data_IF_590923673743
#
_entry.id   IF_590923673743
#
_cell.length_a   1.000
_cell.length_b   1.000
_cell.length_c   1.000
_cell.angle_alpha   90.00
_cell.angle_beta   90.00
_cell.angle_gamma   90.00
#
_symmetry.space_group_name_H-M   'P 1'
#
loop_
_entity.id
_entity.type
_entity.pdbx_description
1 polymer ?
#
# COMPACT_ATOMS: atom_id res chain seq x y z
N UNK A 1 29.11 16.70 2.19
CA UNK A 1 28.21 16.15 1.94
C UNK A 1 26.70 17.25 1.67
N UNK A 2 26.83 17.26 0.42
CA UNK A 2 25.17 17.56 0.25
C UNK A 2 24.16 17.02 -0.67
N UNK A 3 23.12 17.22 -0.69
CA UNK A 3 22.20 16.87 -1.49
C UNK A 3 22.14 16.87 -2.96
N UNK A 4 22.01 16.07 -3.71
CA UNK A 4 21.96 16.31 -5.28
C UNK A 4 20.44 15.75 -5.81
N UNK A 5 19.95 14.96 -5.17
CA UNK A 5 18.43 14.87 -5.96
C UNK A 5 17.82 13.81 -4.55
N UNK A 6 16.12 14.27 -4.55
CA UNK A 6 15.56 13.82 -3.46
C UNK A 6 14.69 12.65 -4.44
N UNK A 7 14.20 11.95 -4.09
CA UNK A 7 13.50 10.48 -5.07
C UNK A 7 12.41 10.01 -3.86
N UNK A 8 11.01 9.76 -4.08
CA UNK A 8 9.98 9.47 -3.37
C UNK A 8 10.26 7.97 -3.42
N UNK A 9 9.40 7.14 -2.73
CA UNK A 9 9.25 6.11 -2.62
C UNK A 9 7.86 5.42 -2.78
N UNK A 10 7.30 4.12 -2.93
CA UNK A 10 6.29 3.69 -2.95
C UNK A 10 5.54 3.94 -1.40
N UNK A 11 6.35 4.07 -0.51
CA UNK A 11 5.83 4.71 0.63
C UNK A 11 5.85 5.94 0.65
N UNK A 12 4.81 7.06 1.19
CA UNK A 12 4.61 8.16 1.04
C UNK A 12 5.35 8.65 2.45
N UNK A 13 5.86 7.76 3.29
CA UNK A 13 6.48 8.18 4.79
C UNK A 13 8.03 7.94 4.13
N UNK A 14 8.66 7.70 3.42
CA UNK A 14 9.87 7.40 3.18
C UNK A 14 10.67 8.27 1.78
N UNK A 15 11.15 9.02 1.64
CA UNK A 15 12.43 9.50 1.02
C UNK A 15 13.61 9.06 0.92
N UNK A 16 14.01 8.90 -0.45
CA UNK A 16 15.39 8.93 -0.82
C UNK A 16 16.42 10.28 -1.09
N UNK A 17 17.03 9.94 -0.43
CA UNK A 17 18.26 11.51 -0.53
C UNK A 17 19.29 10.59 -0.97
N UNK A 18 19.79 11.22 -2.36
CA UNK A 18 21.26 11.54 -2.86
C UNK A 18 21.98 12.58 -2.76
N UNK A 19 22.94 11.77 -2.19
CA UNK A 19 24.25 12.72 -1.86
C UNK A 19 25.17 12.80 -2.86
N UNK A 20 26.27 13.74 -2.62
CA UNK A 20 27.46 14.33 -3.70
C UNK A 20 28.65 13.72 -3.46
N UNK A 21 28.73 13.31 -2.03
CA UNK A 21 30.02 12.24 -1.74
C UNK A 21 29.31 10.52 -1.46
N UNK A 22 29.57 10.16 -2.06
CA UNK A 22 29.75 8.60 -1.69
C UNK A 22 29.64 7.88 -0.59
N UNK A 23 28.80 7.21 -0.14
CA UNK A 23 28.65 6.72 1.02
C UNK A 23 29.48 5.30 1.29
N UNK A 24 30.10 4.94 2.54
CA UNK A 24 30.69 3.90 2.86
C UNK A 24 30.12 2.72 2.56
N UNK A 25 31.32 2.23 1.45
CA UNK A 25 30.57 0.61 0.58
C UNK A 25 30.79 -0.33 1.85
N UNK A 26 29.81 -1.04 1.70
CA UNK A 26 29.29 -2.40 2.14
C UNK A 26 28.03 -2.05 3.50
N UNK A 27 28.02 -0.34 3.47
CA UNK A 27 27.25 -0.64 4.86
C UNK A 27 25.65 -0.62 4.67
N UNK A 28 25.25 -1.40 5.00
CA UNK A 28 23.22 -1.70 4.67
C UNK A 28 23.24 -1.45 5.95
N UNK A 29 22.41 -0.25 6.97
CA UNK A 29 22.13 -0.23 8.23
C UNK A 29 21.16 0.54 8.45
N UNK A 30 19.95 0.27 9.19
CA UNK A 30 18.87 1.11 9.90
C UNK A 30 19.18 1.60 11.25
N UNK A 31 19.44 3.33 11.12
CA UNK A 31 19.60 3.72 12.19
C UNK A 31 18.23 4.82 12.77
N UNK A 32 17.97 4.47 14.15
CA UNK A 32 16.85 4.98 15.05
C UNK A 32 17.37 5.63 16.05
N UNK A 33 16.46 5.96 16.90
CA UNK A 33 16.76 6.80 18.03
C UNK A 33 17.59 5.67 19.17
N UNK A 34 17.04 5.08 18.97
CA UNK A 34 17.48 3.61 19.91
C UNK A 34 19.36 3.00 19.88
N UNK A 35 19.28 3.55 18.44
CA UNK A 35 20.95 3.10 18.07
C UNK A 35 21.61 4.44 17.56
N UNK A 36 21.55 5.25 17.49
CA UNK A 36 21.77 6.91 17.07
C UNK A 36 23.64 6.85 18.03
N UNK A 37 23.59 6.27 18.92
CA UNK A 37 24.96 6.19 19.19
C UNK A 37 25.98 5.58 18.80
N UNK A 38 25.68 4.92 17.74
CA UNK A 38 26.47 4.06 16.62
C UNK A 38 26.28 4.94 15.14
N UNK A 39 25.59 5.62 15.22
CA UNK A 39 24.99 6.26 13.72
C UNK A 39 26.49 7.28 14.00
N UNK A 40 26.81 7.93 11.94
CA UNK A 40 27.40 8.63 11.65
C UNK A 40 26.80 9.93 11.95
N UNK A 41 27.83 10.79 12.33
CA UNK A 41 27.58 12.38 12.73
C UNK A 41 26.17 13.02 11.73
N UNK A 42 26.64 13.24 10.03
CA UNK A 42 25.19 13.60 9.73
C UNK A 42 24.08 12.84 9.68
N UNK A 43 24.08 11.29 10.23
CA UNK A 43 23.14 10.93 10.22
C UNK A 43 22.37 11.15 11.78
N UNK A 44 23.22 11.49 12.89
CA UNK A 44 22.28 11.82 13.58
C UNK A 44 21.80 13.44 13.77
N UNK A 45 22.25 14.31 13.26
CA UNK A 45 22.03 15.33 12.76
C UNK A 45 20.27 14.97 12.36
N UNK A 46 20.23 13.91 11.36
CA UNK A 46 18.98 13.65 10.66
C UNK A 46 18.03 13.30 11.72
N UNK A 47 18.72 12.45 12.25
CA UNK A 47 17.71 11.39 13.27
C UNK A 47 17.50 12.43 14.23
N UNK A 48 17.85 13.74 14.73
CA UNK A 48 17.73 15.05 15.58
C UNK A 48 16.05 15.82 14.77
N UNK A 49 16.08 15.39 13.91
CA UNK A 49 14.86 16.56 12.87
C UNK A 49 13.84 15.88 13.79
N UNK A 50 12.98 16.70 13.99
CA UNK A 50 11.61 16.64 14.66
C UNK A 50 10.62 15.53 13.27
N UNK A 51 9.84 14.73 13.93
CA UNK A 51 9.28 14.02 12.71
C UNK A 51 10.49 12.81 12.28
N UNK A 52 11.18 12.75 12.39
CA UNK A 52 12.28 11.84 11.68
C UNK A 52 12.27 10.35 12.52
N UNK A 53 11.79 9.73 11.89
CA UNK A 53 11.49 7.82 12.91
C UNK A 53 12.69 7.28 12.09
N UNK A 54 13.64 6.76 11.31
CA UNK A 54 14.58 6.36 10.95
C UNK A 54 15.31 6.77 10.02
N UNK A 55 16.11 6.38 9.44
CA UNK A 55 17.51 6.91 8.64
C UNK A 55 18.20 5.42 8.11
N UNK A 56 18.01 4.71 7.06
CA UNK A 56 18.63 3.88 6.34
C UNK A 56 19.84 4.42 5.32
N UNK A 57 21.23 3.93 5.61
CA UNK A 57 22.18 4.16 4.93
C UNK A 57 22.58 3.10 3.67
N UNK A 58 22.70 3.55 3.08
CA UNK A 58 23.64 2.39 1.37
C UNK A 58 24.85 3.52 1.45
N UNK A 59 25.58 2.65 0.08
CA UNK A 59 26.65 2.81 -0.70
C UNK A 59 25.71 4.46 -1.29
N UNK A 60 24.57 4.03 -1.69
CA UNK A 60 24.35 4.95 -2.82
C UNK A 60 23.73 6.10 -2.60
N UNK A 61 22.81 6.28 -1.39
CA UNK A 61 21.40 6.73 -0.98
C UNK A 61 21.31 6.37 0.48
N UNK A 62 20.41 7.78 0.89
CA UNK A 62 20.18 7.77 2.35
C UNK A 62 18.54 7.62 2.21
N UNK A 63 17.98 7.21 2.77
CA UNK A 63 16.34 6.38 2.63
C UNK A 63 16.27 7.35 4.00
N UNK A 64 15.65 8.50 4.12
CA UNK A 64 14.87 9.11 5.31
C UNK A 64 12.97 8.85 5.53
N UNK A 65 12.86 7.54 7.07
CA UNK A 65 11.51 7.64 7.16
C UNK A 65 10.86 8.81 8.45
N UNK A 66 9.71 9.10 8.07
CA UNK A 66 8.95 9.87 9.01
C UNK A 66 8.01 9.34 9.58
N UNK A 67 8.04 9.56 10.44
CA UNK A 67 6.59 9.66 11.40
C UNK A 67 5.26 9.63 10.62
N UNK A 68 4.48 8.94 10.71
CA UNK A 68 3.17 9.26 9.53
C UNK A 68 2.75 10.08 9.71
N UNK A 69 2.54 10.99 10.82
CA UNK A 69 2.05 12.47 10.62
C UNK A 69 2.72 13.54 10.59
N UNK A 70 4.02 13.41 10.12
CA UNK A 70 5.38 14.80 10.16
C UNK A 70 4.96 15.16 8.64
N UNK A 71 5.48 16.39 8.63
CA UNK A 71 5.13 17.33 7.55
C UNK A 71 6.90 17.12 6.89
N UNK A 72 6.76 16.66 5.55
CA UNK A 72 7.87 16.53 4.07
C UNK A 72 8.67 17.95 3.61
N UNK A 73 7.98 19.09 3.95
CA UNK A 73 8.35 20.04 3.87
C UNK A 73 9.35 20.64 4.88
N UNK A 74 8.63 20.54 6.21
CA UNK A 74 9.66 20.75 7.27
C UNK A 74 10.74 19.83 7.39
N UNK A 75 10.77 19.02 7.36
CA UNK A 75 11.93 17.50 7.33
C UNK A 75 12.61 17.86 6.48
N UNK A 76 12.55 18.30 5.26
CA UNK A 76 13.75 18.39 4.14
C UNK A 76 13.62 19.54 3.62
N UNK A 77 13.36 20.95 4.61
CA UNK A 77 13.92 22.10 4.95
C UNK A 77 15.19 22.14 5.80
N UNK A 78 14.16 21.20 6.93
CA UNK A 78 15.70 21.01 7.93
C UNK A 78 16.88 20.35 7.82
N UNK A 79 16.21 19.51 6.91
CA UNK A 79 17.61 18.07 6.22
C UNK A 79 18.66 19.05 5.67
N UNK A 80 17.84 20.02 4.59
CA UNK A 80 18.43 21.31 3.73
C UNK A 80 19.51 22.20 4.80
N UNK A 81 19.25 22.66 5.31
CA UNK A 81 19.91 23.44 6.61
C UNK A 81 21.19 22.91 7.02
N UNK A 82 21.32 21.66 7.18
CA UNK A 82 22.20 21.09 7.78
C UNK A 82 23.10 19.92 6.61
N UNK A 83 22.90 19.96 5.28
CA UNK A 83 23.37 19.59 4.47
C UNK A 83 24.28 20.36 3.36
N UNK A 84 23.50 21.30 3.04
CA UNK A 84 23.43 22.02 2.00
C UNK A 84 22.92 21.72 0.86
N UNK A 85 23.06 22.09 -0.96
CA UNK A 85 23.02 21.41 -1.88
C UNK A 85 23.97 22.32 -2.57
N UNK A 86 23.71 21.47 -4.06
CA UNK A 86 24.94 22.14 -4.97
C UNK A 86 24.11 21.95 -6.33
N UNK A 87 23.73 23.02 -7.43
CA UNK A 87 22.98 23.06 -8.54
C UNK A 87 21.81 24.07 -8.87
N UNK A 88 22.23 24.56 -10.52
CA UNK A 88 21.55 25.22 -11.18
C UNK A 88 19.28 24.76 -11.29
N UNK A 89 19.10 23.41 -10.60
CA UNK A 89 17.71 23.36 -10.55
C UNK A 89 17.10 24.10 -8.91
N UNK A 90 17.75 24.67 -8.96
CA UNK A 90 17.09 25.13 -7.09
C UNK A 90 15.71 25.53 -7.32
N UNK A 91 14.52 25.01 -7.50
CA UNK A 91 13.27 25.79 -8.06
C UNK A 91 12.14 24.58 -7.61
N UNK A 92 12.61 23.82 -6.32
CA UNK A 92 11.73 23.79 -5.34
C UNK A 92 11.21 24.27 -4.22
N UNK A 93 10.35 25.81 -4.79
CA UNK A 93 9.46 26.43 -3.75
C UNK A 93 8.72 25.46 -2.79
N UNK A 94 9.30 24.93 -1.55
CA UNK A 94 8.87 24.30 -0.79
C UNK A 94 7.56 25.64 -0.09
N UNK A 95 6.22 25.46 -0.43
CA UNK A 95 5.17 25.97 0.21
C UNK A 95 5.42 26.26 1.63
N UNK A 96 5.25 27.64 2.21
CA UNK A 96 5.07 27.96 3.45
C UNK A 96 4.09 27.26 4.07
N UNK A 97 4.68 25.79 5.08
CA UNK A 97 3.36 25.47 6.17
C UNK A 97 1.74 25.10 5.74
N UNK A 98 1.83 24.09 5.05
CA UNK A 98 0.92 23.43 4.20
C UNK A 98 0.82 22.18 5.57
N UNK A 99 -0.03 22.39 6.42
CA UNK A 99 -0.53 21.26 7.19
C UNK A 99 -0.52 19.96 7.32
N UNK A 100 0.51 19.34 7.03
CA UNK A 100 0.38 17.91 6.29
C UNK A 100 0.31 17.05 7.38
N UNK A 101 -1.54 17.07 7.15
CA UNK A 101 -1.71 15.65 7.65
C UNK A 101 -0.85 14.68 7.07
N UNK A 102 -0.96 13.96 7.76
CA UNK A 102 -0.77 12.61 7.65
C UNK A 102 -1.47 11.71 6.50
N UNK A 103 -1.04 11.05 5.75
CA UNK A 103 -1.73 10.01 4.77
C UNK A 103 -2.64 9.61 5.11
N UNK A 104 -2.12 9.08 6.51
CA UNK A 104 -2.88 8.36 7.08
C UNK A 104 -2.99 6.59 7.16
N UNK A 105 -1.41 6.26 6.56
CA UNK A 105 -1.45 4.91 6.17
C UNK A 105 -1.07 4.37 7.43
N UNK A 106 -1.48 3.16 7.41
CA UNK A 106 -1.54 2.14 8.53
C UNK A 106 -1.43 0.86 7.70
N UNK A 107 -0.20 0.21 8.46
CA UNK A 107 -0.29 -1.45 8.09
C UNK A 107 -1.12 -2.80 9.19
N UNK A 108 -1.85 -2.92 8.41
CA UNK A 108 -2.94 -3.91 9.09
C UNK A 108 -2.24 -5.31 8.98
N UNK A 109 -2.07 -6.12 10.16
CA UNK A 109 -1.56 -7.18 10.46
C UNK A 109 -3.01 -8.27 11.10
N UNK A 110 -2.99 -9.11 10.68
CA UNK A 110 -3.89 -10.56 11.58
C UNK A 110 -3.34 -11.33 11.92
N UNK A 111 -3.62 -11.82 13.35
CA UNK A 111 -3.48 -12.83 13.79
C UNK A 111 -4.36 -14.10 13.85
N UNK A 112 -3.72 -15.17 13.34
CA UNK A 112 -4.46 -16.31 12.89
C UNK A 112 -4.30 -17.53 13.94
N UNK A 113 -4.86 -18.62 13.99
CA UNK A 113 -4.98 -19.79 15.10
C UNK A 113 -5.07 -20.67 14.06
N UNK A 114 -4.30 -21.41 13.36
CA UNK A 114 -4.71 -23.10 12.58
C UNK A 114 -5.91 -22.72 11.95
N UNK A 115 -5.18 -21.64 10.87
CA UNK A 115 -6.17 -21.09 10.21
C UNK A 115 -7.54 -19.78 10.75
N UNK A 116 -7.77 -19.82 11.48
CA UNK A 116 -8.59 -19.05 12.06
C UNK A 116 -8.61 -17.66 12.62
N UNK A 117 -8.82 -16.54 11.94
CA UNK A 117 -8.42 -15.38 12.36
C UNK A 117 -8.87 -14.82 14.22
N UNK A 118 -8.32 -14.16 14.71
CA UNK A 118 -8.50 -13.90 15.88
C UNK A 118 -8.31 -11.93 16.01
N UNK A 119 -6.85 -11.78 16.01
CA UNK A 119 -7.36 -10.16 16.04
C UNK A 119 -6.58 -9.61 15.37
N UNK A 120 -7.06 -8.13 15.25
CA UNK A 120 -6.46 -7.34 13.84
C UNK A 120 -5.77 -6.13 14.29
N UNK A 121 -4.95 -6.09 13.84
CA UNK A 121 -3.65 -4.84 14.46
C UNK A 121 -3.83 -3.75 13.53
N UNK A 122 -3.79 -2.61 13.68
CA UNK A 122 -3.34 -1.53 12.64
C UNK A 122 -2.74 -0.70 13.62
N UNK A 123 -1.69 -0.37 12.61
CA UNK A 123 -0.49 0.09 13.03
C UNK A 123 0.10 1.59 12.33
N UNK A 124 -0.19 2.54 12.96
CA UNK A 124 0.54 3.81 11.97
C UNK A 124 1.89 4.79 13.29
N UNK A 125 2.90 4.60 12.76
CA UNK A 125 4.16 5.19 13.66
C UNK A 125 4.08 4.63 14.75
N UNK A 126 3.76 5.22 15.80
CA UNK A 126 3.30 4.56 16.99
C UNK A 126 2.02 4.29 17.59
N UNK A 127 1.05 4.77 17.15
CA UNK A 127 -0.25 4.89 17.38
C UNK A 127 -0.52 2.97 16.71
N UNK A 128 -1.42 1.92 17.97
CA UNK A 128 -1.81 1.05 16.98
C UNK A 128 -3.47 0.58 17.48
N UNK A 129 -4.05 0.44 17.10
CA UNK A 129 -5.09 0.26 17.33
C UNK A 129 -5.07 -1.27 17.38
N UNK A 130 -5.87 -2.31 18.22
CA UNK A 130 -6.10 -3.46 18.38
C UNK A 130 -7.61 -3.88 18.54
N UNK A 131 -8.51 -4.71 17.42
CA UNK A 131 -9.89 -5.17 17.88
C UNK A 131 -9.64 -6.45 18.06
N UNK A 132 -10.57 -7.27 18.30
CA UNK A 132 -10.64 -8.53 18.29
C UNK A 132 -12.12 -9.18 17.58
N UNK A 133 -12.20 -10.02 16.76
CA UNK A 133 -12.97 -10.59 16.17
C UNK A 133 -14.07 -11.01 16.91
N UNK A 134 -15.79 -11.49 16.32
CA UNK A 134 -16.46 -11.65 17.02
C UNK A 134 -16.63 -12.84 18.26
N UNK A 135 -17.03 -12.98 18.90
CA UNK A 135 -17.24 -14.49 19.72
C UNK A 135 -17.10 -16.07 19.30
N UNK A 136 -17.71 -15.75 18.29
CA UNK A 136 -17.54 -17.13 17.05
C UNK A 136 -16.14 -17.32 16.88
N UNK A 137 -14.85 -16.56 16.54
CA UNK A 137 -13.58 -16.77 16.44
C UNK A 137 -13.18 -17.38 17.74
N UNK A 138 -13.32 -16.44 19.11
CA UNK A 138 -13.08 -17.10 20.44
C UNK A 138 -13.56 -18.57 20.58
N UNK A 139 -14.83 -18.84 20.50
CA UNK A 139 -15.26 -20.06 20.67
C UNK A 139 -14.28 -21.12 19.73
N UNK A 140 -14.47 -20.49 18.37
CA UNK A 140 -13.50 -21.57 17.44
C UNK A 140 -12.17 -21.83 17.88
N UNK A 141 -11.60 -20.60 17.91
CA UNK A 141 -9.72 -20.71 18.81
C UNK A 141 -9.83 -21.54 20.08
N UNK A 142 -10.69 -21.40 20.60
CA UNK A 142 -10.99 -22.23 21.89
C UNK A 142 -11.14 -23.78 21.64
N UNK A 143 -12.23 -24.11 21.08
CA UNK A 143 -12.16 -25.37 20.64
C UNK A 143 -11.60 -26.07 20.24
N UNK A 144 -10.68 -25.62 19.30
CA UNK A 144 -9.12 -26.26 18.34
C UNK A 144 -7.94 -26.56 19.57
N UNK A 145 -7.86 -25.19 20.04
CA UNK A 145 -6.74 -24.77 21.09
C UNK A 145 -7.09 -26.24 22.15
N UNK A 146 -8.15 -26.41 22.86
CA UNK A 146 -8.59 -27.31 23.78
C UNK A 146 -7.95 -28.81 23.20
N UNK A 147 -8.66 -29.37 22.13
CA UNK A 147 -8.60 -30.03 21.58
C UNK A 147 -7.19 -30.60 20.98
N UNK A 148 -6.58 -29.76 21.04
CA UNK A 148 -4.51 -30.14 20.40
C UNK A 148 -3.59 -29.94 21.21
N UNK A 149 -3.67 -28.91 22.50
CA UNK A 149 -3.33 -28.54 23.39
C UNK A 149 -1.98 -27.76 22.33
N UNK A 150 -2.01 -27.20 21.59
CA UNK A 150 -1.30 -26.37 20.38
C UNK A 150 -1.25 -25.20 20.67
N UNK A 151 -0.59 -24.12 20.68
CA UNK A 151 -0.89 -22.38 21.12
C UNK A 151 -0.30 -21.85 20.25
N UNK A 152 -0.04 -22.28 18.75
CA UNK A 152 0.51 -22.07 17.12
C UNK A 152 -0.29 -20.11 16.96
N UNK A 153 0.47 -19.52 16.70
CA UNK A 153 -0.39 -18.13 16.08
C UNK A 153 0.79 -17.85 14.98
N UNK A 154 0.02 -17.49 13.86
CA UNK A 154 0.62 -17.23 12.58
C UNK A 154 0.24 -15.54 12.69
N UNK A 155 1.08 -14.34 12.54
CA UNK A 155 0.73 -13.27 12.12
C UNK A 155 1.02 -12.82 10.85
N UNK A 156 -0.10 -12.62 10.48
CA UNK A 156 -0.23 -12.33 8.26
C UNK A 156 -0.24 -10.70 8.31
N UNK A 157 0.53 -10.45 7.22
CA UNK A 157 0.46 -9.24 6.93
C UNK A 157 -0.67 -9.06 5.73
N UNK A 158 -1.56 -8.14 6.07
CA UNK A 158 -2.67 -7.73 5.53
C UNK A 158 -2.35 -6.30 4.34
N UNK A 159 -1.71 -5.99 4.25
CA UNK A 159 -1.25 -4.74 3.95
C UNK A 159 -1.63 -3.38 4.33
N UNK A 160 -1.09 -2.62 3.63
CA UNK A 160 -1.19 -0.92 3.85
C UNK A 160 -3.20 -0.60 3.32
N UNK A 161 -3.36 0.52 4.59
CA UNK A 161 -4.56 1.02 4.37
C UNK A 161 -4.64 2.30 4.77
N UNK A 162 -5.42 3.42 4.30
CA UNK A 162 -5.44 4.39 4.69
C UNK A 162 -6.70 5.44 5.08
N UNK A 163 -6.60 5.92 6.44
CA UNK A 163 -7.41 6.77 6.99
C UNK A 163 -7.23 6.69 8.68
N UNK A 164 -8.34 6.36 9.41
CA UNK A 164 -8.26 6.59 10.88
C UNK A 164 -7.93 5.10 11.54
N UNK A 165 -7.10 4.74 12.15
CA UNK A 165 -7.05 3.32 12.59
C UNK A 165 -8.46 2.62 12.90
N UNK A 166 -9.26 3.41 13.81
CA UNK A 166 -10.78 2.78 14.20
C UNK A 166 -11.37 2.14 13.07
N UNK A 167 -11.52 3.16 12.28
CA UNK A 167 -12.24 2.75 11.03
C UNK A 167 -11.66 1.35 10.04
N UNK A 168 -10.58 1.87 9.55
CA UNK A 168 -10.03 0.73 9.20
C UNK A 168 -9.72 -0.92 9.85
N UNK A 169 -9.59 -0.65 10.81
CA UNK A 169 -9.94 -1.91 11.87
C UNK A 169 -10.95 -2.52 11.63
N UNK A 170 -12.49 -1.61 11.70
CA UNK A 170 -14.01 -2.11 11.63
C UNK A 170 -14.18 -2.42 10.27
N UNK A 171 -13.14 -1.67 9.55
CA UNK A 171 -13.01 -2.61 7.81
C UNK A 171 -12.69 -3.48 7.73
N UNK A 172 -11.69 -3.70 8.15
CA UNK A 172 -10.94 -5.27 8.34
C UNK A 172 -11.33 -6.43 8.64
N UNK A 173 -12.24 -5.77 10.12
CA UNK A 173 -13.68 -6.83 10.83
C UNK A 173 -14.28 -7.34 9.94
N UNK A 174 -14.82 -6.28 9.46
CA UNK A 174 -16.22 -6.58 8.41
C UNK A 174 -15.71 -7.90 7.25
N UNK A 175 -14.89 -7.65 6.53
CA UNK A 175 -13.96 -8.40 5.58
C UNK A 175 -13.91 -9.81 6.02
N UNK A 176 -13.47 -9.92 6.98
CA UNK A 176 -12.90 -11.40 7.74
C UNK A 176 -14.38 -11.81 8.17
N UNK A 177 -15.62 -10.69 9.05
CA UNK A 177 -16.38 -11.74 9.01
C UNK A 177 -17.43 -11.99 8.11
N UNK A 178 -17.84 -11.56 6.69
CA UNK A 178 -17.82 -12.00 5.33
C UNK A 178 -17.14 -13.17 4.84
N UNK A 179 -15.72 -13.15 5.17
CA UNK A 179 -14.83 -14.39 3.89
C UNK A 179 -15.09 -15.57 5.18
N UNK A 180 -15.35 -15.37 6.04
CA UNK A 180 -15.43 -16.59 7.27
C UNK A 180 -17.06 -17.20 7.89
N UNK A 181 -18.03 -17.17 6.64
CA UNK A 181 -19.49 -17.82 7.30
C UNK A 181 -19.31 -18.78 8.03
N UNK A 182 -19.94 -19.00 8.61
CA UNK A 182 -20.59 -20.23 10.22
C UNK A 182 -19.58 -21.48 9.26
N UNK A 183 -20.22 -21.53 8.00
CA UNK A 183 -19.92 -22.89 7.97
C UNK A 183 -18.65 -23.27 7.67
N UNK A 184 -17.99 -22.25 7.02
CA UNK A 184 -16.92 -22.57 6.63
C UNK A 184 -15.66 -22.56 8.09
N UNK A 185 -16.03 -21.53 8.99
CA UNK A 185 -15.52 -21.81 10.08
C UNK A 185 -15.55 -22.85 10.75
N UNK A 186 -17.09 -23.77 10.81
CA UNK A 186 -17.06 -25.15 11.39
C UNK A 186 -15.91 -26.02 10.51
N UNK A 187 -16.00 -26.04 9.23
CA UNK A 187 -14.72 -27.04 8.40
C UNK A 187 -13.26 -26.56 8.60
N UNK A 188 -12.81 -25.53 8.73
CA UNK A 188 -11.77 -25.13 9.34
C UNK A 188 -11.30 -26.11 10.87
N UNK A 189 -12.71 -25.91 11.92
CA UNK A 189 -12.31 -25.97 13.25
C UNK A 189 -12.22 -27.76 12.97
N UNK A 190 -12.89 -28.46 12.08
CA UNK A 190 -12.44 -29.89 12.25
C UNK A 190 -11.22 -30.03 11.72
N UNK A 191 -10.93 -30.29 10.19
CA UNK A 191 -9.47 -29.91 9.67
C UNK A 191 -8.63 -29.24 10.68
N UNK A 192 -8.60 -28.46 11.42
CA UNK A 192 -7.39 -28.13 12.30
C UNK A 192 -7.61 -29.24 13.61
N UNK A 193 -8.79 -29.01 13.90
CA UNK A 193 -8.40 -30.78 14.96
C UNK A 193 -7.85 -31.87 14.59
N UNK A 194 -8.45 -32.28 13.11
CA UNK A 194 -7.98 -33.63 12.32
C UNK A 194 -6.34 -33.36 12.30
N UNK A 195 -5.72 -32.47 11.74
CA UNK A 195 -4.13 -31.98 11.86
C UNK A 195 -3.78 -32.16 13.08
N UNK A 196 -4.34 -31.99 14.54
CA UNK A 196 -3.70 -32.76 15.81
C UNK A 196 -2.36 -32.00 15.74
N UNK A 197 -1.26 -32.96 16.86
CA UNK A 197 0.00 -31.99 16.74
C UNK A 197 1.00 -31.96 16.10
N UNK A 198 1.00 -31.94 14.66
CA UNK A 198 1.36 -32.30 13.52
C UNK A 198 2.00 -30.76 13.31
N UNK A 199 3.63 -31.27 13.69
CA UNK A 199 4.11 -29.97 13.51
C UNK A 199 4.86 -29.46 11.71
N UNK A 200 4.08 -30.00 10.78
CA UNK A 200 3.52 -29.39 9.65
C UNK A 200 2.70 -28.04 9.86
N UNK A 201 2.78 -26.80 8.85
CA UNK A 201 2.24 -26.09 8.97
C UNK A 201 0.61 -26.23 8.22
N UNK A 202 -0.40 -25.74 9.41
CA UNK A 202 -1.93 -26.00 8.70
C UNK A 202 -1.88 -24.94 7.87
N UNK A 203 -2.34 -25.94 6.85
CA UNK A 203 -3.52 -24.91 5.11
C UNK A 203 -4.72 -25.56 5.34
N UNK A 204 -5.31 -24.33 5.20
CA UNK A 204 -6.75 -24.63 5.31
C UNK A 204 -7.66 -25.55 3.61
N UNK A 205 -7.78 -26.36 3.46
CA UNK A 205 -8.06 -27.23 2.30
C UNK A 205 -9.67 -27.08 2.33
N UNK A 206 -10.18 -25.91 1.34
CA UNK A 206 -10.96 -25.14 0.88
C UNK A 206 -11.66 -26.01 -0.70
N UNK A 207 -12.84 -26.30 -0.35
CA UNK A 207 -13.22 -27.28 -1.54
C UNK A 207 -14.01 -25.98 -3.01
N UNK A 208 -13.53 -26.06 -3.95
CA UNK A 208 -13.67 -25.34 -5.21
C UNK A 208 -15.44 -24.85 -5.33
N UNK A 209 -15.88 -23.91 -5.62
CA UNK A 209 -16.66 -23.43 -6.18
C UNK A 209 -16.96 -23.56 -7.36
N UNK A 210 -18.45 -24.33 -7.83
CA UNK A 210 -17.92 -24.16 -9.74
C UNK A 210 -18.88 -22.77 -9.94
N UNK A 211 -18.22 -22.03 -11.21
CA UNK A 211 -19.02 -20.94 -11.74
C UNK A 211 -20.36 -20.85 -11.76
N UNK A 212 -21.71 -21.83 -11.77
CA UNK A 212 -22.67 -21.60 -11.29
C UNK A 212 -23.37 -21.04 -10.15
N UNK A 213 -22.41 -21.62 -8.90
CA UNK A 213 -22.41 -22.15 -7.14
C UNK A 213 -22.26 -20.03 -6.75
N UNK A 214 -20.81 -19.69 -8.12
CA UNK A 214 -20.63 -18.10 -7.87
C UNK A 214 -21.32 -17.41 -8.01
N UNK A 215 -21.73 -17.45 -9.39
CA UNK A 215 -22.52 -16.36 -10.19
C UNK A 215 -24.06 -16.48 -8.98
N UNK A 216 -24.01 -17.70 -8.58
CA UNK A 216 -25.92 -17.89 -7.58
C UNK A 216 -25.43 -17.06 -6.37
N UNK A 217 -24.44 -16.93 -5.71
CA UNK A 217 -23.87 -16.17 -4.80
C UNK A 217 -23.77 -14.93 -4.71
N UNK A 218 -23.03 -14.41 -5.47
CA UNK A 218 -22.87 -13.07 -6.24
C UNK A 218 -24.10 -12.15 -6.56
N UNK A 219 -25.08 -12.97 -6.73
CA UNK A 219 -26.42 -12.65 -6.56
C UNK A 219 -27.63 -12.56 -5.28
N UNK A 220 -26.73 -12.86 -4.18
CA UNK A 220 -27.81 -12.93 -3.00
C UNK A 220 -27.68 -11.26 -2.17
N UNK A 221 -28.48 -11.30 -1.77
CA UNK A 221 -28.62 -10.50 -1.03
C UNK A 221 -28.26 -9.95 0.00
N UNK A 222 -27.76 -10.55 0.65
CA UNK A 222 -26.79 -10.38 1.83
C UNK A 222 -25.08 -10.44 1.29
N UNK A 223 -24.79 -9.62 1.43
CA UNK A 223 -23.00 -8.88 1.14
C UNK A 223 -22.04 -9.72 1.51
N UNK A 224 -22.64 -10.21 2.92
CA UNK A 224 -21.55 -11.02 3.12
C UNK A 224 -21.15 -12.49 2.66
N UNK A 225 -22.44 -12.97 2.19
CA UNK A 225 -22.33 -14.24 1.14
C UNK A 225 -21.52 -14.03 -0.14
N UNK A 226 -21.90 -12.78 -0.52
CA UNK A 226 -21.33 -12.50 -2.29
C UNK A 226 -20.18 -12.05 -2.18
N UNK A 227 -19.88 -11.35 -0.58
CA UNK A 227 -17.64 -11.14 -0.64
C UNK A 227 -17.38 -12.33 -0.24
N UNK A 228 -17.71 -13.47 0.26
CA UNK A 228 -17.38 -14.75 0.83
C UNK A 228 -17.12 -15.77 -0.39
N UNK A 229 -18.11 -15.46 -1.35
CA UNK A 229 -17.85 -16.04 -3.14
C UNK A 229 -16.88 -15.08 -3.64
N UNK A 230 -16.92 -13.69 -3.43
CA UNK A 230 -15.98 -13.07 -4.10
C UNK A 230 -14.07 -13.32 -3.60
N UNK A 231 -14.31 -13.44 -1.77
CA UNK A 231 -12.88 -13.95 -1.23
C UNK A 231 -12.12 -15.16 -1.99
N UNK A 232 -13.01 -16.74 -2.20
CA UNK A 232 -12.70 -18.02 -2.93
C UNK A 232 -12.72 -17.66 -4.40
N UNK A 233 -12.84 -16.96 -5.31
CA UNK A 233 -13.33 -17.05 -6.42
C UNK A 233 -11.22 -16.89 -6.82
N UNK A 234 -11.02 -17.34 -7.33
CA UNK A 234 -9.56 -17.55 -8.84
C UNK A 234 -9.84 -16.32 -9.25
N UNK A 235 -8.83 -15.24 -9.89
CA UNK A 235 -9.06 -14.71 -11.05
C UNK A 235 -8.66 -15.10 -12.20
N UNK A 236 -9.22 -15.62 -13.19
CA UNK A 236 -9.00 -15.80 -14.20
C UNK A 236 -9.76 -14.86 -15.23
N UNK A 237 -9.53 -15.33 -17.14
CA UNK A 237 -10.48 -14.33 -17.44
C UNK A 237 -11.52 -14.65 -18.11
N UNK A 238 -12.05 -15.71 -17.77
CA UNK A 238 -13.30 -16.77 -17.85
C UNK A 238 -14.27 -15.90 -16.92
N UNK A 239 -13.43 -15.50 -15.28
CA UNK A 239 -14.33 -15.26 -14.35
C UNK A 239 -14.36 -13.64 -14.69
N UNK A 240 -14.02 -12.67 -15.48
CA UNK A 240 -14.45 -11.43 -15.59
C UNK A 240 -15.61 -10.49 -15.63
N UNK A 241 -16.68 -11.60 -16.01
CA UNK A 241 -17.93 -10.90 -15.88
C UNK A 241 -18.07 -10.95 -14.32
N UNK A 242 -17.74 -11.89 -13.82
CA UNK A 242 -18.19 -11.94 -11.78
C UNK A 242 -17.24 -10.99 -11.43
N UNK A 243 -16.10 -10.66 -11.79
CA UNK A 243 -15.33 -9.59 -11.55
C UNK A 243 -15.78 -7.84 -11.49
N UNK A 244 -16.34 -8.16 -13.31
CA UNK A 244 -17.16 -6.78 -13.22
C UNK A 244 -19.15 -6.36 -12.52
N UNK A 245 -19.33 -7.66 -12.64
CA UNK A 245 -20.33 -7.38 -11.01
C UNK A 245 -19.96 -7.11 -9.68
N UNK A 246 -19.16 -7.59 -9.31
CA UNK A 246 -18.21 -6.81 -8.31
C UNK A 246 -17.85 -5.79 -8.17
N UNK A 247 -17.53 -4.94 -9.40
CA UNK A 247 -17.05 -3.66 -9.23
C UNK A 247 -18.87 -2.56 -9.21
N UNK A 248 -19.42 -3.87 -9.55
CA UNK A 248 -20.79 -2.17 -9.29
C UNK A 248 -21.52 -2.65 -7.97
N UNK A 249 -21.17 -3.52 -7.60
CA UNK A 249 -21.63 -3.57 -5.91
C UNK A 249 -22.04 -2.32 -5.28
N UNK A 250 -22.85 -2.13 -4.60
CA UNK A 250 -23.42 -1.61 -3.20
C UNK A 250 -22.73 -1.10 -2.09
N UNK A 251 -21.63 -2.45 -1.77
CA UNK A 251 -20.85 -2.54 -0.51
C UNK A 251 -19.20 -2.38 -1.60
N UNK A 252 -18.32 -1.31 -0.61
CA UNK A 252 -17.10 -1.00 -1.03
C UNK A 252 -16.07 -1.78 -0.84
N UNK A 253 -16.26 -2.29 -0.17
CA UNK A 253 -15.36 -4.06 0.04
C UNK A 253 -15.59 -5.01 -1.05
N UNK A 254 -16.47 -5.53 -1.91
CA UNK A 254 -16.91 -6.04 -2.73
C UNK A 254 -15.94 -5.49 -3.66
N UNK A 255 -16.07 -3.86 -4.29
CA UNK A 255 -15.39 -3.80 -5.43
C UNK A 255 -14.66 -3.03 -5.44
N UNK A 256 -13.49 -2.57 -4.30
CA UNK A 256 -12.37 -3.00 -3.67
C UNK A 256 -11.66 -4.19 -3.96
N UNK A 257 -12.44 -5.35 -3.45
CA UNK A 257 -11.53 -6.38 -4.12
C UNK A 257 -11.47 -7.14 -5.07
N UNK A 258 -12.47 -6.50 -5.98
CA UNK A 258 -12.31 -6.62 -7.36
C UNK A 258 -12.01 -5.91 -8.46
N UNK A 259 -11.34 -4.51 -7.85
CA UNK A 259 -10.30 -3.77 -8.55
C UNK A 259 -9.04 -4.62 -8.21
N UNK A 260 -8.57 -5.30 -6.94
CA UNK A 260 -7.04 -5.68 -6.64
C UNK A 260 -7.43 -7.28 -7.72
N UNK A 261 -8.39 -8.24 -7.85
CA UNK A 261 -8.44 -9.26 -8.99
C UNK A 261 -8.35 -8.82 -10.38
N UNK A 262 -8.60 -7.47 -10.65
CA UNK A 262 -8.40 -7.02 -12.42
C UNK A 262 -7.07 -6.62 -12.10
N UNK A 263 -6.26 -6.45 -11.11
CA UNK A 263 -4.51 -6.58 -11.06
C UNK A 263 -3.97 -7.96 -11.61
N UNK A 264 -4.59 -8.72 -10.90
CA UNK A 264 -3.87 -10.03 -11.05
C UNK A 264 -4.10 -10.34 -12.40
N UNK A 265 -5.39 -10.43 -13.23
CA UNK A 265 -5.93 -10.66 -14.84
C UNK A 265 -4.80 -9.81 -15.30
N UNK A 266 -4.67 -8.69 -15.20
CA UNK A 266 -3.52 -7.17 -16.63
C UNK A 266 -4.08 -7.78 -18.15
N UNK A 267 -5.24 -8.20 -18.38
CA UNK A 267 -6.02 -8.60 -19.82
C UNK A 267 -6.36 -6.71 -20.03
N UNK A 268 -6.35 -6.60 -21.06
CA UNK A 268 -6.75 -5.56 -21.88
C UNK A 268 -8.57 -4.98 -21.26
N UNK A 269 -8.84 -5.65 -21.78
CA UNK A 269 -10.45 -5.52 -20.88
C UNK A 269 -10.21 -5.04 -19.06
N UNK A 270 -9.61 -5.94 -18.55
CA UNK A 270 -9.05 -5.32 -17.06
C UNK A 270 -8.84 -4.31 -16.51
N UNK A 271 -7.61 -3.85 -17.71
CA UNK A 271 -6.90 -2.21 -17.94
C UNK A 271 -8.30 -0.77 -17.80
N UNK A 272 -9.33 -1.59 -18.84
CA UNK A 272 -10.10 -0.97 -19.39
C UNK A 272 -11.08 -0.42 -17.40
N UNK A 273 -11.52 -1.33 -17.09
CA UNK A 273 -12.01 -1.54 -15.81
C UNK A 273 -11.45 -0.50 -14.50
N UNK A 274 -10.01 -1.19 -14.78
CA UNK A 274 -9.20 -0.69 -13.82
C UNK A 274 -9.44 1.08 -14.07
N UNK A 275 -9.19 1.39 -15.17
CA UNK A 275 -9.34 3.00 -15.54
C UNK A 275 -10.62 3.65 -15.05
N UNK A 276 -12.09 2.43 -15.45
CA UNK A 276 -13.13 2.92 -14.97
C UNK A 276 -13.20 3.14 -13.48
N UNK A 277 -12.52 1.95 -12.64
CA UNK A 277 -12.40 2.19 -11.23
C UNK A 277 -11.81 3.07 -10.25
N UNK A 278 -11.09 4.01 -11.59
CA UNK A 278 -10.44 5.42 -10.81
C UNK A 278 -10.99 6.72 -10.65
N UNK A 279 -13.22 6.26 -11.18
CA UNK A 279 -13.86 7.24 -10.91
C UNK A 279 -15.01 6.68 -9.70
N UNK A 280 -14.43 5.75 -9.05
CA UNK A 280 -15.52 5.15 -8.13
C UNK A 280 -15.97 6.16 -7.26
N UNK A 281 -16.84 6.04 -6.60
CA UNK A 281 -17.55 7.21 -5.23
C UNK A 281 -16.34 7.04 -4.35
N UNK A 282 -16.52 5.70 -3.61
CA UNK A 282 -15.25 5.57 -2.49
C UNK A 282 -13.74 5.72 -3.07
N UNK A 283 -13.07 6.60 -2.31
CA UNK A 283 -11.97 7.00 -2.13
C UNK A 283 -10.85 6.16 -2.26
N UNK A 284 -11.13 5.17 -1.44
CA UNK A 284 -10.47 3.54 -1.27
C UNK A 284 -10.08 2.95 -2.54
N UNK A 285 -11.44 2.85 -3.46
CA UNK A 285 -11.52 2.07 -4.57
C UNK A 285 -10.76 2.80 -5.42
N UNK A 286 -11.10 4.19 -5.48
CA UNK A 286 -9.88 4.88 -6.95
C UNK A 286 -8.64 4.80 -6.43
N UNK A 287 -8.39 4.61 -5.33
CA UNK A 287 -6.80 5.07 -4.77
C UNK A 287 -6.69 3.38 -4.96
N UNK A 288 -7.10 2.12 -4.56
CA UNK A 288 -6.92 0.87 -4.91
C UNK A 288 -6.86 0.71 -6.45
N UNK A 289 -7.17 1.55 -7.64
CA UNK A 289 -7.28 0.87 -8.84
C UNK A 289 -5.60 1.78 -9.39
N UNK A 290 -5.98 3.44 -7.91
CA UNK A 290 -4.35 3.81 -8.82
C UNK A 290 -3.33 2.95 -8.31
N UNK A 291 -2.92 2.68 -7.37
CA UNK A 291 -1.92 1.60 -6.75
C UNK A 291 -2.03 0.12 -7.78
N UNK A 292 -3.21 -0.15 -8.15
CA UNK A 292 -2.48 -1.70 -9.05
C UNK A 292 -2.08 -1.40 -10.44
N UNK A 293 -2.81 0.14 -10.94
CA UNK A 293 -2.38 0.25 -12.53
C UNK A 293 -0.65 1.18 -12.04
N UNK A 294 -0.30 1.95 -10.95
CA UNK A 294 1.50 1.83 -10.64
C UNK A 294 1.43 0.74 -10.64
N UNK A 295 1.42 -0.54 -9.93
CA UNK A 295 2.01 -1.63 -9.98
C UNK A 295 1.66 -2.33 -11.09
N UNK A 296 1.54 -2.46 -12.13
CA UNK A 296 1.47 -2.82 -13.47
C UNK A 296 2.19 -2.11 -14.15
N UNK A 297 2.27 -0.75 -14.06
CA UNK A 297 3.00 0.01 -14.83
C UNK A 297 2.88 -0.10 -16.47
N UNK A 298 1.52 -0.03 -16.89
CA UNK A 298 1.75 -0.06 -18.18
C UNK A 298 0.91 1.43 -18.85
N UNK A 299 1.56 1.87 -19.73
CA UNK A 299 1.64 3.11 -20.49
C UNK A 299 0.54 3.26 -21.02
N UNK A 300 -0.32 2.39 -21.15
CA UNK A 300 -1.97 2.53 -21.92
C UNK A 300 -2.94 3.46 -20.61
N UNK A 301 -2.70 3.35 -19.50
CA UNK A 301 -3.34 3.72 -18.47
C UNK A 301 -3.30 5.27 -18.17
N UNK A 302 -2.00 5.94 -18.96
CA UNK A 302 -1.67 7.17 -18.76
C UNK A 302 -2.72 8.18 -19.16
N UNK A 303 -3.67 8.14 -20.06
CA UNK A 303 -4.98 9.18 -19.86
C UNK A 303 -5.96 8.80 -19.03
N UNK A 304 -5.72 7.69 -18.03
CA UNK A 304 -6.86 7.32 -16.87
C UNK A 304 -6.31 8.18 -15.61
N UNK A 305 -4.53 8.11 -15.60
CA UNK A 305 -4.11 8.71 -14.23
C UNK A 305 -3.87 10.16 -14.44
N UNK A 306 -3.87 10.82 -15.72
CA UNK A 306 -3.82 12.28 -15.99
C UNK A 306 -4.95 12.92 -15.46
N UNK A 307 -6.41 11.89 -15.84
CA UNK A 307 -7.69 12.88 -15.31
C UNK A 307 -7.47 12.38 -13.93
N UNK A 308 -6.88 11.05 -13.02
CA UNK A 308 -6.56 10.74 -11.45
C UNK A 308 -5.90 12.12 -10.67
N UNK A 309 -5.36 12.92 -11.52
CA UNK A 309 -4.50 14.28 -10.98
C UNK A 309 -4.96 15.66 -10.51
N UNK A 310 -6.43 15.17 -10.96
CA UNK A 310 -7.75 16.19 -10.36
C UNK A 310 -8.26 16.08 -9.49
N UNK A 311 -8.29 14.30 -8.95
CA UNK A 311 -9.07 13.85 -7.83
C UNK A 311 -8.74 14.37 -6.33
N UNK A 312 -10.41 14.30 -5.79
CA UNK A 312 -10.45 15.54 -4.59
C UNK A 312 -9.55 14.93 -3.34
N UNK A 313 -9.15 13.39 -3.66
CA UNK A 313 -8.30 12.49 -2.31
C UNK A 313 -6.79 12.91 -3.17
N UNK A 314 -6.19 14.04 -2.22
CA UNK A 314 -4.76 13.83 -2.26
C UNK A 314 -3.99 12.33 -2.29
N UNK A 315 -4.25 11.06 -1.78
CA UNK A 315 -3.59 10.57 -2.30
C UNK A 315 -3.90 9.77 -3.56
N UNK A 316 -5.09 10.03 -4.25
CA UNK A 316 -5.81 9.30 -5.87
C UNK A 316 -4.62 10.30 -6.61
N UNK A 317 -4.48 11.55 -6.08
CA UNK A 317 -3.93 12.62 -7.38
C UNK A 317 -2.07 12.08 -6.87
N UNK A 318 -1.75 12.04 -5.41
CA UNK A 318 -0.50 11.74 -5.52
C UNK A 318 0.12 9.79 -6.05
N UNK A 319 -0.89 9.24 -6.07
CA UNK A 319 -0.49 8.06 -7.00
C UNK A 319 -1.11 8.04 -8.63
N UNK A 320 -1.46 9.08 -9.14
CA UNK A 320 -1.74 9.74 -10.37
C UNK A 320 -0.26 9.98 -10.76
N UNK A 321 0.32 11.26 -9.83
CA UNK A 321 1.65 11.72 -9.97
C UNK A 321 2.71 10.75 -10.20
N UNK A 322 2.86 9.72 -9.32
CA UNK A 322 3.88 8.81 -9.47
C UNK A 322 3.45 7.92 -10.62
N UNK A 323 2.50 7.54 -10.86
CA UNK A 323 2.60 6.76 -11.92
C UNK A 323 3.13 7.51 -13.43
N UNK A 324 2.60 8.76 -13.18
CA UNK A 324 2.85 9.58 -14.43
C UNK A 324 4.67 9.44 -14.26
N UNK A 325 5.14 10.11 -13.53
CA UNK A 325 6.54 9.85 -13.05
C UNK A 325 7.32 8.41 -13.65
N UNK A 326 6.92 7.40 -13.13
CA UNK A 326 7.32 5.76 -13.31
C UNK A 326 6.97 5.74 -15.08
N UNK A 327 6.07 6.40 -15.62
CA UNK A 327 6.43 5.80 -16.94
C UNK A 327 6.59 7.06 -17.79
N UNK A 328 6.61 7.91 -17.22
CA UNK A 328 7.83 9.45 -17.66
C UNK A 328 6.92 10.00 -19.68
N UNK A 329 6.17 9.38 -19.91
CA UNK A 329 5.55 10.00 -21.09
C UNK A 329 5.02 11.50 -21.20
N UNK A 330 5.32 11.84 -22.75
CA UNK A 330 5.36 13.70 -22.83
C UNK A 330 3.90 14.32 -22.62
N UNK A 331 2.88 12.92 -22.89
CA UNK A 331 1.49 12.99 -23.19
C UNK A 331 0.91 13.41 -21.60
N UNK A 332 1.72 13.44 -20.45
CA UNK A 332 1.01 13.91 -19.53
C UNK A 332 1.82 15.62 -19.10
N UNK A 333 2.88 15.86 -19.52
CA UNK A 333 3.49 17.07 -19.60
C UNK A 333 2.02 18.11 -18.96
N UNK A 334 1.32 18.78 -19.82
CA UNK A 334 0.54 19.56 -19.60
C UNK A 334 -0.41 19.46 -18.34
N UNK A 335 -0.80 18.51 -18.26
CA UNK A 335 -1.22 17.95 -16.83
C UNK A 335 -0.30 18.38 -15.51
N UNK A 336 0.76 17.86 -15.14
CA UNK A 336 1.87 17.91 -14.98
C UNK A 336 2.31 19.08 -14.30
N UNK A 337 2.12 19.96 -15.38
CA UNK A 337 2.54 21.57 -14.94
C UNK A 337 1.72 22.27 -14.33
N UNK A 338 0.38 21.71 -14.40
CA UNK A 338 -0.88 22.30 -13.20
C UNK A 338 -0.20 21.29 -11.68
N UNK A 339 -0.43 20.13 -11.64
CA UNK A 339 0.05 19.55 -10.52
C UNK A 339 1.23 19.97 -9.77
N UNK A 340 2.17 20.46 -10.28
CA UNK A 340 3.02 21.35 -9.55
C UNK A 340 3.14 22.29 -8.98
N UNK A 341 1.78 22.80 -8.82
CA UNK A 341 1.18 23.74 -7.95
C UNK A 341 -0.07 23.19 -7.01
N UNK A 342 0.04 21.58 -7.07
CA UNK A 342 -1.18 21.12 -6.02
C UNK A 342 -0.59 21.24 -4.71
N UNK A 343 -1.53 21.90 -3.87
CA UNK A 343 -1.33 22.26 -2.66
C UNK A 343 -0.92 21.25 -1.32
N UNK A 344 -1.01 20.04 -1.92
CA UNK A 344 -0.48 19.03 -0.75
C UNK A 344 1.17 18.90 -1.60
N UNK A 345 2.11 18.98 -1.24
CA UNK A 345 3.61 19.02 -1.00
C UNK A 345 3.89 17.76 -1.58
N UNK A 346 3.88 16.27 -1.24
CA UNK A 346 4.02 15.57 -1.86
C UNK A 346 3.25 14.69 -3.16
N UNK A 347 2.58 15.78 -3.45
CA UNK A 347 1.75 15.70 -4.96
C UNK A 347 2.40 15.83 -6.00
N UNK A 348 2.86 17.62 -5.20
CA UNK A 348 3.97 18.94 -6.50
C UNK A 348 4.84 18.25 -6.42
N UNK A 349 6.02 17.73 -5.06
CA UNK A 349 6.98 17.11 -5.15
C UNK A 349 7.18 16.07 -6.81
N UNK A 350 6.05 15.21 -6.53
CA UNK A 350 6.01 13.81 -7.57
C UNK A 350 5.59 14.70 -8.84
N UNK A 351 4.96 15.50 -8.83
CA UNK A 351 4.60 16.35 -10.59
C UNK A 351 5.98 16.35 -10.64
N UNK A 352 6.82 17.53 -9.95
CA UNK A 352 8.02 18.24 -10.27
C UNK A 352 9.13 17.09 -10.69
N UNK A 353 9.30 16.08 -10.39
CA UNK A 353 10.19 15.20 -10.87
C UNK A 353 9.67 14.26 -12.14
N UNK A 354 8.23 14.28 -11.94
CA UNK A 354 7.73 13.65 -13.13
C UNK A 354 8.03 14.55 -14.77
N UNK A 355 8.31 16.23 -14.07
CA UNK A 355 8.43 16.55 -15.39
C UNK A 355 10.13 16.80 -15.91
N UNK A 356 10.81 16.79 -14.51
CA UNK A 356 12.61 16.77 -14.87
C UNK A 356 12.81 15.52 -16.00
N UNK A 357 11.97 14.37 -15.32
CA UNK A 357 12.12 13.08 -15.72
C UNK A 357 12.02 13.26 -17.61
N UNK A 358 10.71 13.95 -18.04
CA UNK A 358 10.27 13.73 -19.25
C UNK A 358 11.16 14.53 -19.85
N UNK A 359 11.97 15.99 -19.44
CA UNK A 359 12.47 16.90 -19.88
C UNK A 359 13.99 16.31 -20.27
N UNK A 360 14.58 15.53 -19.13
CA UNK A 360 15.60 14.99 -19.24
C UNK A 360 15.75 13.75 -20.30
N UNK A 361 14.72 13.58 -20.81
CA UNK A 361 14.51 12.45 -21.82
C UNK A 361 15.11 10.42 -21.22
N UNK A 362 14.94 11.11 -19.80
CA UNK A 362 15.41 9.02 -18.93
C UNK A 362 14.59 8.47 -19.55
N UNK A 363 14.98 7.19 -19.82
CA UNK A 363 14.00 6.31 -20.34
C UNK A 363 13.12 5.84 -18.94
N UNK A 364 11.89 5.37 -19.20
CA UNK A 364 11.05 4.66 -18.43
C UNK A 364 11.64 4.25 -17.12
N UNK A 365 12.12 4.36 -16.08
CA UNK A 365 12.17 3.36 -15.45
C UNK A 365 11.81 2.09 -14.81
N UNK A 366 10.44 1.94 -14.84
CA UNK A 366 9.86 1.17 -14.75
C UNK A 366 9.31 1.25 -13.52
N UNK A 367 8.26 0.24 -12.75
CA UNK A 367 7.66 0.08 -11.53
C UNK A 367 8.57 -0.11 -10.48
N UNK A 368 9.03 0.18 -9.32
CA UNK A 368 10.04 0.04 -8.37
C UNK A 368 10.43 -1.22 -8.43
N UNK A 369 9.19 -2.48 -8.67
CA UNK A 369 9.39 -4.03 -9.08
C UNK A 369 10.02 -4.20 -9.87
N UNK A 370 10.34 -3.68 -10.99
CA UNK A 370 10.67 -3.79 -12.37
C UNK A 370 12.00 -3.40 -12.04
N UNK A 371 12.36 -1.90 -11.72
CA UNK A 371 13.82 -1.64 -11.42
C UNK A 371 14.31 -2.31 -9.86
N UNK A 372 13.62 -3.30 -9.28
CA UNK A 372 14.38 -4.25 -7.93
C UNK A 372 14.75 -5.51 -8.89
N UNK A 373 14.05 -5.74 -9.96
CA UNK A 373 13.93 -6.96 -10.64
C UNK A 373 15.53 -6.91 -11.27
N UNK A 374 15.89 -5.61 -12.07
CA UNK A 374 16.75 -5.39 -13.13
C UNK A 374 18.10 -5.51 -12.58
N UNK A 375 18.08 -5.29 -10.92
CA UNK A 375 19.22 -5.02 -10.25
C UNK A 375 19.21 -6.14 -9.45
N UNK A 376 18.95 -7.85 -9.73
CA UNK A 376 19.29 -9.02 -8.96
C UNK A 376 19.46 -9.46 -10.10
N UNK A 377 19.31 -9.21 -11.70
CA UNK A 377 19.40 -10.10 -12.21
C UNK A 377 21.03 -9.44 -13.36
#
# INVERSE_FOLDING_TARGET
MKITSIEPTPSPNTMMLHLDERLEAGIRRTYTRDNERSAPPFIRRMLGIEGVKSVFHTTDFVALDRKGNADWSTILGQVRDQLGEEGADANWDLPEETSGEAFGEAQVFVQFFRGIPMQIRVKAGQQEERISLSDRFVEAVTRVASATLIKERKLSDYGVRYGELPDIAREVEQELEAAFPQERLEQIIQQAIAHGADNSEFVEERREWSDAELELALQHKDWRTRYAALDRLEPTPEHLPLIRQALNDDKMQLRRLGVVYLGDLRTPEAMELLSEALRDPSAAVRRTAGDTLSDIGDPAATGAMIGALSDNSKLVRWRAARFLYEVGTEDARDALEKAVDDPEFEVSLQAKMALERIESGEQAAGTVWQQMAKRNS
#
